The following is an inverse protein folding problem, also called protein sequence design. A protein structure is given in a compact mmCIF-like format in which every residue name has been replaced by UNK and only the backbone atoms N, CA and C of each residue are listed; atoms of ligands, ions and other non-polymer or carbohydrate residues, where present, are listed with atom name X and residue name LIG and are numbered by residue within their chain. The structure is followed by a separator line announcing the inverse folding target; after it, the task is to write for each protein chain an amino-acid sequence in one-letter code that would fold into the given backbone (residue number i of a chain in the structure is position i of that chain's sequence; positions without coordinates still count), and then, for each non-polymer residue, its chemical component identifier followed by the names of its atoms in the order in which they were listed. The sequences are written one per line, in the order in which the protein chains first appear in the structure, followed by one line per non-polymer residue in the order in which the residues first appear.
data_IF_030900133100
#
_entry.id   IF_030900133100
#
_cell.length_a   1.000
_cell.length_b   1.000
_cell.length_c   1.000
_cell.angle_alpha   90.00
_cell.angle_beta   90.00
_cell.angle_gamma   90.00
#
_symmetry.space_group_name_H-M   'P 1'
#
loop_
_entity.id
_entity.type
_entity.pdbx_description
1 polymer ?
#
# COMPACT_ATOMS: atom_id res chain seq x y z
N UNK A 1 -9.25 16.64 2.06
CA UNK A 1 -9.09 17.79 1.57
C UNK A 1 -8.04 18.22 0.90
N UNK A 2 -7.40 17.89 -0.80
CA UNK A 2 -6.79 18.36 -1.04
C UNK A 2 -6.01 19.76 -1.31
N UNK A 3 -6.73 20.65 -1.70
CA UNK A 3 -6.62 22.28 -1.58
C UNK A 3 -6.50 23.05 -0.33
N UNK A 4 -7.50 22.50 0.29
CA UNK A 4 -7.61 23.47 1.61
C UNK A 4 -6.99 22.74 2.74
N UNK A 5 -6.72 21.52 3.04
CA UNK A 5 -5.78 20.85 3.58
C UNK A 5 -4.59 20.28 3.48
N UNK A 6 -3.93 19.95 1.94
CA UNK A 6 -2.38 19.88 2.21
C UNK A 6 -2.11 20.93 1.27
N UNK A 7 -3.03 22.19 0.75
CA UNK A 7 -2.45 23.42 0.11
C UNK A 7 -1.74 22.96 -1.05
N UNK A 8 -2.38 21.89 -1.78
CA UNK A 8 -1.99 21.89 -3.46
C UNK A 8 -2.01 22.47 -3.77
N UNK A 9 -1.08 23.49 -5.06
CA UNK A 9 -1.86 24.44 -6.38
C UNK A 9 -2.11 23.58 -7.29
N UNK A 10 -3.31 24.06 -8.06
CA UNK A 10 -4.30 23.63 -8.79
C UNK A 10 -3.55 22.55 -10.08
N UNK A 11 -2.10 22.74 -10.14
CA UNK A 11 -1.01 21.44 -11.49
C UNK A 11 -0.99 20.37 -10.01
N UNK A 12 -0.05 20.40 -8.45
CA UNK A 12 -0.39 20.12 -7.63
C UNK A 12 -1.52 19.15 -7.44
N UNK A 13 -2.64 18.93 -7.64
CA UNK A 13 -3.86 18.16 -7.36
C UNK A 13 -4.28 17.55 -8.84
N UNK A 14 -4.07 18.03 -10.04
CA UNK A 14 -3.93 17.38 -11.24
C UNK A 14 -3.23 16.24 -11.33
N UNK A 15 -2.57 16.48 -11.14
CA UNK A 15 -1.29 15.22 -11.05
C UNK A 15 -0.90 14.48 -10.12
N UNK A 16 -1.91 14.41 -8.35
CA UNK A 16 -2.50 13.25 -8.12
C UNK A 16 -3.73 12.85 -8.11
N UNK A 17 -4.42 13.75 -8.93
CA UNK A 17 -5.73 13.19 -9.24
C UNK A 17 -6.38 12.40 -10.19
N UNK A 18 -4.88 12.55 -11.48
CA UNK A 18 -5.22 12.28 -12.80
C UNK A 18 -4.23 11.73 -13.23
N UNK A 19 -3.17 11.88 -13.12
CA UNK A 19 -1.62 11.37 -13.45
C UNK A 19 -0.47 10.50 -12.89
N UNK A 20 -0.94 10.48 -11.46
CA UNK A 20 -0.44 9.53 -10.42
C UNK A 20 -1.39 8.56 -10.24
N UNK A 21 -1.52 7.77 -10.94
CA UNK A 21 -2.13 6.75 -10.45
C UNK A 21 -1.62 5.78 -9.38
N UNK A 22 -2.07 5.09 -8.62
CA UNK A 22 -1.94 4.48 -7.67
C UNK A 22 -1.05 3.38 -7.77
N UNK A 23 -0.93 2.33 -9.21
CA UNK A 23 0.09 1.44 -9.79
C UNK A 23 1.05 2.45 -10.28
N UNK A 24 1.21 3.33 -10.40
CA UNK A 24 2.34 4.14 -10.45
C UNK A 24 3.22 4.22 -9.83
N UNK A 25 2.89 4.27 -8.24
CA UNK A 25 3.72 3.78 -7.27
C UNK A 25 4.43 5.53 -7.03
N UNK A 26 4.34 6.33 -7.85
CA UNK A 26 4.77 7.57 -7.66
C UNK A 26 3.60 8.70 -6.98
N UNK A 27 4.41 10.06 -5.94
CA UNK A 27 3.77 10.35 -5.06
C UNK A 27 4.30 11.72 -4.62
N UNK A 28 3.70 12.70 -4.79
CA UNK A 28 4.14 14.46 -3.99
C UNK A 28 4.73 14.34 -2.69
N UNK A 29 5.88 14.46 -2.94
CA UNK A 29 6.75 14.94 -1.72
C UNK A 29 6.76 16.70 -1.66
N UNK A 30 5.70 17.45 -1.04
CA UNK A 30 5.91 19.02 -1.17
C UNK A 30 6.59 19.32 0.13
N UNK A 31 7.26 20.85 0.22
CA UNK A 31 8.34 21.25 1.23
C UNK A 31 7.78 22.54 1.03
N UNK A 32 7.14 23.42 1.66
CA UNK A 32 7.02 24.99 1.16
C UNK A 32 6.10 24.83 -0.59
N UNK A 33 7.29 25.84 -1.14
CA UNK A 33 6.57 26.12 -2.26
C UNK A 33 7.02 25.06 -3.08
N UNK A 34 7.86 24.12 -2.51
CA UNK A 34 8.36 23.07 -4.06
C UNK A 34 7.69 21.71 -3.91
N UNK A 35 7.68 21.61 -4.64
CA UNK A 35 7.03 20.06 -5.13
C UNK A 35 8.09 18.97 -5.81
N UNK A 36 8.50 17.92 -5.50
CA UNK A 36 9.17 16.65 -6.12
C UNK A 36 7.42 15.45 -6.50
N UNK A 37 8.17 15.09 -7.90
CA UNK A 37 7.23 13.50 -7.90
C UNK A 37 8.43 12.58 -7.40
N UNK A 38 8.50 11.67 -6.99
CA UNK A 38 9.02 10.47 -6.43
C UNK A 38 8.59 9.16 -6.31
N UNK A 39 9.09 7.94 -6.97
CA UNK A 39 9.15 6.81 -7.33
C UNK A 39 9.27 6.12 -6.38
N UNK A 40 8.38 5.46 -5.54
CA UNK A 40 8.84 3.88 -4.07
C UNK A 40 8.90 2.87 -5.39
N UNK A 41 9.83 2.28 -5.91
CA UNK A 41 10.02 1.48 -6.55
C UNK A 41 10.08 -0.05 -5.58
N UNK A 42 8.91 -1.05 -5.36
CA UNK A 42 9.07 -2.00 -4.60
C UNK A 42 9.06 -3.17 -4.75
N UNK A 43 9.06 -3.39 -6.43
CA UNK A 43 9.26 -4.49 -6.86
C UNK A 43 10.22 -5.54 -6.31
N UNK A 44 9.48 -6.53 -6.09
CA UNK A 44 9.84 -7.89 -5.19
C UNK A 44 9.44 -7.82 -4.09
N UNK A 45 9.04 -6.89 -3.12
CA UNK A 45 8.46 -6.98 -1.83
C UNK A 45 6.75 -7.11 -1.54
N UNK A 46 6.37 -8.17 -3.03
CA UNK A 46 5.08 -8.96 -2.57
C UNK A 46 4.36 -9.23 -1.61
N UNK A 47 5.10 -10.24 -0.95
CA UNK A 47 4.81 -11.01 0.59
C UNK A 47 5.05 -9.69 1.53
N UNK A 48 5.82 -8.70 1.68
CA UNK A 48 5.57 -7.41 2.49
C UNK A 48 5.19 -6.76 2.66
N UNK A 49 4.43 -6.38 1.35
CA UNK A 49 3.22 -5.28 0.95
C UNK A 49 2.07 -6.55 1.44
N UNK A 50 1.85 -7.59 1.42
CA UNK A 50 0.42 -8.16 1.68
C UNK A 50 0.09 -8.11 3.51
N UNK A 51 1.14 -7.98 3.65
CA UNK A 51 1.23 -7.91 5.48
C UNK A 51 0.95 -6.51 5.83
N UNK A 52 2.15 -5.66 5.25
CA UNK A 52 2.00 -4.14 5.65
C UNK A 52 0.91 -3.36 5.18
N UNK A 53 0.48 -3.91 3.83
CA UNK A 53 -0.95 -2.76 3.83
C UNK A 53 -2.32 -3.04 3.83
N UNK A 54 -2.28 -3.96 5.08
CA UNK A 54 -3.52 -3.88 6.00
C UNK A 54 -4.82 -4.08 4.90
N UNK A 55 -4.63 -4.56 3.66
CA UNK A 55 -5.61 -4.64 3.35
C UNK A 55 -7.15 -5.91 3.67
N UNK A 56 -8.23 -5.53 3.96
CA UNK A 56 -9.55 -6.04 4.76
C UNK A 56 -9.33 -7.65 4.87
N UNK A 57 -9.43 -7.79 2.89
CA UNK A 57 -9.14 -9.24 2.69
C UNK A 57 -7.88 -10.28 3.04
N UNK A 58 -6.79 -9.84 2.98
CA UNK A 58 -5.38 -10.12 3.63
C UNK A 58 -5.73 -10.22 5.19
N UNK A 59 -6.20 -9.69 5.67
CA UNK A 59 -6.40 -9.75 7.11
C UNK A 59 -7.14 -10.53 8.12
N UNK A 60 -8.72 -10.50 6.52
CA UNK A 60 -9.37 -11.86 7.34
C UNK A 60 -8.82 -13.16 6.25
N UNK A 61 -8.57 -13.01 5.55
CA UNK A 61 -7.27 -14.33 5.82
C UNK A 61 -6.57 -14.67 6.52
N UNK A 62 -5.93 -14.00 6.98
CA UNK A 62 -4.67 -14.25 8.01
C UNK A 62 -5.56 -14.16 8.98
N UNK A 63 -6.71 -13.89 9.64
CA UNK A 63 -6.99 -13.80 11.01
C UNK A 63 -7.82 -15.79 10.78
N UNK A 64 -8.12 -15.96 9.63
CA UNK A 64 -8.66 -17.26 9.59
C UNK A 64 -7.96 -18.35 9.45
N UNK A 65 -6.85 -18.28 8.83
CA UNK A 65 -5.01 -18.92 9.04
C UNK A 65 -5.03 -19.21 10.35
N UNK A 66 -4.69 -17.78 11.37
CA UNK A 66 -4.11 -18.45 12.83
C UNK A 66 -5.36 -18.62 13.64
N UNK A 67 -6.82 -18.47 13.12
CA UNK A 67 -7.68 -19.86 13.84
C UNK A 67 -7.41 -21.24 13.77
N UNK A 68 -6.75 -21.55 13.09
CA UNK A 68 -6.76 -22.86 12.10
C UNK A 68 -5.42 -23.40 13.01
N UNK A 69 -4.78 -22.61 12.91
CA UNK A 69 -3.08 -23.28 12.78
C UNK A 69 -2.31 -22.48 14.11
N UNK A 70 -2.49 -21.43 14.29
CA UNK A 70 -1.97 -21.06 15.19
C UNK A 70 -1.65 -19.22 15.40
N UNK A 71 -1.34 -18.88 16.20
CA UNK A 71 -0.90 -17.52 16.61
C UNK A 71 0.47 -16.79 15.91
N UNK A 72 1.41 -17.73 15.85
CA UNK A 72 3.25 -17.65 15.39
C UNK A 72 3.10 -17.55 14.75
N UNK A 73 3.83 -16.44 14.11
CA UNK A 73 4.23 -15.92 12.97
C UNK A 73 4.96 -16.90 11.95
N UNK A 74 5.63 -18.16 12.50
CA UNK A 74 6.18 -19.51 12.28
C UNK A 74 4.83 -20.17 11.60
N UNK A 75 3.85 -20.12 12.31
CA UNK A 75 3.16 -21.20 11.86
C UNK A 75 2.37 -20.67 10.73
N UNK A 76 1.73 -19.47 10.43
CA UNK A 76 0.35 -18.91 9.81
C UNK A 76 1.12 -18.03 8.51
N UNK A 77 2.44 -17.72 8.82
CA UNK A 77 2.76 -16.51 7.55
C UNK A 77 2.95 -17.40 5.77
N UNK A 78 3.82 -18.68 6.05
CA UNK A 78 3.68 -19.45 4.66
C UNK A 78 2.86 -19.83 4.38
N UNK A 79 1.60 -20.48 5.05
CA UNK A 79 0.15 -20.66 4.42
C UNK A 79 -0.57 -19.49 4.63
N UNK A 80 -0.20 -18.17 4.75
CA UNK A 80 -1.16 -17.17 4.02
C UNK A 80 -0.52 -16.57 3.02
N UNK A 81 0.51 -16.70 2.75
CA UNK A 81 1.58 -15.77 1.70
C UNK A 81 1.33 -17.29 0.13
N UNK A 82 1.55 -18.49 0.89
CA UNK A 82 0.68 -19.48 -0.21
C UNK A 82 -0.96 -19.18 -0.53
N UNK A 83 -1.82 -19.41 0.17
CA UNK A 83 -3.34 -19.11 -0.49
C UNK A 83 -3.58 -17.82 -0.96
N UNK A 84 -2.99 -16.51 -0.72
CA UNK A 84 -3.23 -15.48 -1.05
C UNK A 84 -2.66 -15.68 -2.40
N UNK A 85 -1.88 -16.26 -3.13
CA UNK A 85 -1.16 -16.11 -4.58
C UNK A 85 -2.12 -17.25 -5.24
N UNK A 86 -2.98 -18.22 -4.53
CA UNK A 86 -4.03 -18.82 -5.37
C UNK A 86 -5.22 -18.61 -5.64
N UNK A 87 -5.59 -17.52 -4.38
CA UNK A 87 -6.89 -16.95 -4.35
C UNK A 87 -7.02 -15.64 -5.93
#
# INVERSE_FOLDING_TARGET
DYVDGFKLTEREFELVSRELSVESRRFIVKQGHNSVVAELNLNGFDDELAILSGRAANVELADTIRSEIGEGPEDWLAVFHQKRRTA
#
